data_IF_581242721001
#
_entry.id   IF_581242721001
#
_cell.length_a   1.000
_cell.length_b   1.000
_cell.length_c   1.000
_cell.angle_alpha   90.00
_cell.angle_beta   90.00
_cell.angle_gamma   90.00
#
_symmetry.space_group_name_H-M   'P 1'
#
loop_
_entity.id
_entity.type
_entity.pdbx_description
1 polymer ?
#
# COMPACT_ATOMS: atom_id res chain seq x y z
N UNK A 1 -4.86 21.31 -8.19
CA UNK A 1 -4.44 19.95 -8.37
C UNK A 1 -3.78 19.88 -7.03
N UNK A 2 -3.93 18.23 -6.24
CA UNK A 2 -3.61 18.05 -4.85
C UNK A 2 -2.19 17.64 -4.70
N UNK A 3 -0.78 17.87 -4.32
CA UNK A 3 0.05 17.32 -4.56
C UNK A 3 0.51 16.56 -3.33
N UNK A 4 -0.47 16.29 -2.33
CA UNK A 4 -0.23 15.97 -1.10
C UNK A 4 -0.02 14.07 -1.44
N UNK A 5 1.32 13.62 -1.05
CA UNK A 5 2.15 12.08 -1.13
C UNK A 5 0.84 11.66 0.12
N UNK A 6 0.23 10.64 0.39
CA UNK A 6 -0.61 9.78 1.43
C UNK A 6 0.07 8.56 1.15
N UNK A 7 0.73 8.38 2.42
CA UNK A 7 0.72 6.51 2.35
C UNK A 7 -0.29 5.70 2.84
N UNK A 8 0.14 4.44 2.14
CA UNK A 8 -1.18 3.59 2.03
C UNK A 8 -0.68 2.31 2.19
N UNK A 9 -1.52 1.97 3.37
CA UNK A 9 -1.10 -0.35 3.37
C UNK A 9 -1.48 -0.76 2.63
N UNK A 10 -1.32 -1.71 1.95
CA UNK A 10 -1.80 -2.77 1.18
C UNK A 10 -1.55 -4.11 1.34
N UNK A 11 -2.58 -5.05 1.71
CA UNK A 11 -2.47 -6.63 1.78
C UNK A 11 -2.56 -7.11 0.34
N UNK A 12 -1.44 -8.22 -0.15
CA UNK A 12 -1.79 -8.38 -1.31
C UNK A 12 -1.40 -9.71 -1.60
N UNK A 13 -1.69 -10.50 -2.48
CA UNK A 13 -1.09 -11.60 -3.04
C UNK A 13 -0.39 -11.53 -4.19
N UNK A 14 0.98 -12.32 -4.60
CA UNK A 14 1.75 -12.06 -5.49
C UNK A 14 1.83 -13.38 -6.08
N UNK A 15 1.29 -13.65 -7.40
CA UNK A 15 1.25 -14.57 -8.16
C UNK A 15 2.43 -14.99 -8.94
N UNK A 16 3.22 -15.76 -8.85
CA UNK A 16 4.99 -15.91 -9.39
C UNK A 16 4.91 -16.01 -10.73
N UNK A 17 3.68 -16.93 -11.14
CA UNK A 17 3.93 -17.72 -12.86
C UNK A 17 3.41 -16.16 -13.97
N UNK A 18 2.55 -15.18 -13.78
CA UNK A 18 2.01 -14.65 -14.19
C UNK A 18 2.47 -13.07 -13.95
N UNK A 19 3.78 -13.19 -12.97
CA UNK A 19 3.96 -11.34 -12.08
C UNK A 19 3.24 -10.63 -11.66
N UNK A 20 1.92 -11.38 -11.14
CA UNK A 20 0.26 -10.34 -11.34
C UNK A 20 0.73 -10.41 -9.36
N UNK A 21 0.11 -9.32 -9.52
CA UNK A 21 -0.04 -8.79 -7.82
C UNK A 21 -1.08 -8.10 -7.77
N UNK A 22 -1.93 -8.92 -6.96
CA UNK A 22 -3.55 -8.60 -6.76
C UNK A 22 -3.66 -7.98 -5.14
N UNK A 23 -3.76 -7.02 -5.30
CA UNK A 23 -4.84 -6.26 -4.02
C UNK A 23 -6.04 -6.79 -3.57
N UNK A 24 -5.79 -7.02 -2.37
CA UNK A 24 -6.72 -7.86 -1.62
C UNK A 24 -7.54 -5.96 -0.86
N UNK A 25 -6.96 -5.54 -0.06
CA UNK A 25 -7.27 -4.74 1.11
C UNK A 25 -6.22 -3.47 0.71
N UNK A 26 -6.79 -2.37 0.56
CA UNK A 26 -6.02 -1.26 0.33
C UNK A 26 -6.23 0.34 1.77
N UNK A 27 -5.78 0.38 2.52
CA UNK A 27 -6.07 1.98 3.50
C UNK A 27 -5.27 2.45 3.17
N UNK A 28 -5.47 4.19 3.77
CA UNK A 28 -4.73 5.56 4.45
C UNK A 28 -4.21 4.60 5.82
N UNK A 29 -2.65 4.62 5.85
CA UNK A 29 -1.68 4.22 7.33
C UNK A 29 -2.14 5.38 7.81
N UNK A 30 -2.15 4.89 9.00
CA UNK A 30 -2.66 5.79 10.38
C UNK A 30 -1.11 6.19 10.62
N UNK A 31 -1.53 7.74 11.81
CA UNK A 31 -0.08 8.42 11.62
C UNK A 31 1.40 7.73 12.43
N UNK A 32 0.79 5.65 13.04
CA UNK A 32 2.05 5.18 13.97
C UNK A 32 2.31 4.42 12.60
N UNK A 33 1.63 3.96 11.74
CA UNK A 33 2.34 3.08 10.63
C UNK A 33 2.85 3.80 9.78
N UNK A 34 2.88 5.28 9.44
CA UNK A 34 3.54 5.82 8.48
C UNK A 34 5.07 6.10 9.46
N UNK A 35 5.48 5.80 10.43
CA UNK A 35 6.73 6.01 11.23
C UNK A 35 7.33 4.88 11.03
N UNK A 36 6.88 3.89 10.27
CA UNK A 36 8.07 2.56 10.06
C UNK A 36 8.20 2.74 8.35
N UNK A 37 7.46 3.82 8.21
CA UNK A 37 8.04 3.73 6.44
C UNK A 37 8.48 5.39 6.42
N UNK A 38 9.93 5.35 6.11
CA UNK A 38 10.61 6.70 5.70
C UNK A 38 10.36 7.74 4.61
#
# INVERSE_FOLDING_TARGET
>A
MSSSLRLLLVCHCYRSDDNVIRIISARKATAKESKFYP
#
